data_IF_465808148708
#
_entry.id   IF_465808148708
#
_cell.length_a   1.000
_cell.length_b   1.000
_cell.length_c   1.000
_cell.angle_alpha   90.00
_cell.angle_beta   90.00
_cell.angle_gamma   90.00
#
_symmetry.space_group_name_H-M   'P 1'
#
loop_
_entity.id
_entity.type
_entity.pdbx_description
1 polymer ?
#
# COMPACT_ATOMS: atom_id res chain seq x y z
N UNK A 1 -3.77 51.87 12.89
CA UNK A 1 -3.25 50.71 11.91
C UNK A 1 -2.78 49.56 13.01
N UNK A 2 -3.11 48.64 12.60
CA UNK A 2 -3.07 47.23 13.22
C UNK A 2 -2.49 46.71 12.11
N UNK A 3 -1.53 46.06 11.97
CA UNK A 3 -1.03 44.94 10.99
C UNK A 3 -1.45 44.01 11.34
N UNK A 4 -2.19 42.82 10.49
CA UNK A 4 -2.38 41.39 10.54
C UNK A 4 -0.96 40.73 10.32
N UNK A 5 -0.64 40.19 10.59
CA UNK A 5 0.58 39.34 10.14
C UNK A 5 -0.30 37.88 9.89
N UNK A 6 -0.75 37.72 8.89
CA UNK A 6 -0.29 36.39 7.83
C UNK A 6 0.17 35.15 8.36
N UNK A 7 0.01 34.07 8.99
CA UNK A 7 0.27 32.56 9.12
C UNK A 7 0.12 32.38 7.65
N UNK A 8 1.69 32.52 7.51
CA UNK A 8 2.27 31.48 6.30
C UNK A 8 2.30 30.17 6.48
N UNK A 9 1.39 29.54 6.24
CA UNK A 9 1.79 28.22 6.12
C UNK A 9 3.16 27.24 5.71
N UNK A 10 4.09 26.97 6.39
CA UNK A 10 5.27 26.66 6.32
C UNK A 10 4.63 25.25 5.17
N UNK A 11 4.83 25.55 4.00
CA UNK A 11 5.32 24.70 2.84
C UNK A 11 6.64 24.47 2.55
N UNK A 12 7.69 23.88 3.76
CA UNK A 12 8.78 23.58 3.23
C UNK A 12 9.36 22.54 2.80
N UNK A 13 8.70 22.41 1.40
CA UNK A 13 8.99 21.43 0.39
C UNK A 13 10.44 21.41 -0.63
N UNK A 14 11.18 22.28 0.12
CA UNK A 14 12.36 22.66 -1.18
C UNK A 14 13.89 22.01 -0.12
N UNK A 15 13.74 20.70 0.14
CA UNK A 15 15.22 20.23 -0.09
C UNK A 15 15.68 19.23 0.95
N UNK A 16 14.17 17.70 0.84
CA UNK A 16 14.36 16.48 0.93
C UNK A 16 15.92 16.16 -0.02
N UNK A 17 16.59 15.34 0.15
CA UNK A 17 17.48 14.90 -0.34
C UNK A 17 16.74 13.77 -1.52
N UNK A 18 16.85 13.89 -2.66
CA UNK A 18 15.91 12.63 -3.74
C UNK A 18 16.35 11.36 -3.78
N UNK A 19 17.31 10.92 -2.61
CA UNK A 19 17.94 9.27 -2.13
C UNK A 19 17.21 9.10 -1.52
N UNK A 20 16.47 9.43 -0.62
CA UNK A 20 15.57 8.29 0.11
C UNK A 20 13.61 8.67 0.28
N UNK A 21 13.58 9.01 -1.17
CA UNK A 21 12.19 8.98 -1.57
C UNK A 21 11.77 8.05 -2.76
N UNK A 22 11.04 7.02 -1.85
CA UNK A 22 10.33 5.68 -2.76
C UNK A 22 9.74 5.69 -3.54
N UNK A 23 8.36 6.80 -2.83
CA UNK A 23 7.35 7.09 -3.92
C UNK A 23 7.34 8.65 -4.24
N UNK A 24 6.82 9.19 -4.99
CA UNK A 24 6.62 10.41 -5.49
C UNK A 24 5.28 10.80 -6.54
N UNK A 25 5.04 11.65 -5.68
CA UNK A 25 3.30 11.78 -6.41
C UNK A 25 3.37 13.10 -6.40
N UNK A 26 3.24 13.77 -7.78
CA UNK A 26 2.89 15.47 -8.09
C UNK A 26 1.84 15.67 -8.78
N UNK A 27 1.25 16.66 -8.32
CA UNK A 27 0.00 16.98 -8.92
C UNK A 27 -0.85 16.36 -9.30
N UNK A 28 -1.12 15.05 -9.14
CA UNK A 28 -2.23 13.90 -9.43
C UNK A 28 -3.41 14.26 -9.92
N UNK A 29 -4.40 14.34 -10.77
CA UNK A 29 -5.34 14.54 -11.23
C UNK A 29 -6.12 13.87 -11.60
N UNK A 30 -7.54 13.30 -11.16
CA UNK A 30 -8.98 12.69 -12.06
C UNK A 30 -10.18 13.03 -11.51
N UNK A 31 -10.95 13.17 -13.02
CA UNK A 31 -12.50 13.36 -13.16
C UNK A 31 -12.70 12.08 -13.51
N UNK A 32 -14.08 11.81 -13.10
CA UNK A 32 -15.11 10.52 -13.34
C UNK A 32 -16.58 11.40 -13.90
N UNK A 33 -16.54 11.57 -15.18
CA UNK A 33 -18.32 12.21 -15.22
C UNK A 33 -18.29 13.05 -14.53
N UNK A 34 -18.05 14.53 -14.27
CA UNK A 34 -17.65 16.07 -13.85
C UNK A 34 -17.47 15.89 -12.44
N UNK A 35 -17.39 14.62 -11.80
CA UNK A 35 -16.64 14.61 -10.18
C UNK A 35 -14.90 14.42 -10.40
N UNK A 36 -14.39 15.05 -9.45
CA UNK A 36 -13.23 15.03 -9.12
C UNK A 36 -12.68 14.18 -8.57
N UNK A 37 -12.07 13.52 -8.50
CA UNK A 37 -12.26 12.38 -7.50
C UNK A 37 -10.63 12.60 -6.90
N UNK A 38 -9.24 12.82 -7.95
CA UNK A 38 -8.37 13.73 -7.47
C UNK A 38 -7.81 14.88 -8.15
N UNK A 39 -7.56 16.16 -7.00
CA UNK A 39 -7.01 17.31 -7.57
C UNK A 39 -6.19 18.06 -6.74
N UNK A 40 -5.20 17.78 -7.66
CA UNK A 40 -3.47 18.17 -7.56
C UNK A 40 -2.63 17.71 -6.56
N UNK A 41 -3.53 16.11 -6.22
CA UNK A 41 -2.89 15.48 -5.18
C UNK A 41 -1.14 15.23 -5.32
N UNK A 42 -0.36 15.99 -4.09
CA UNK A 42 1.13 15.49 -4.44
C UNK A 42 1.04 15.67 -2.91
N UNK A 43 2.02 14.50 -2.68
CA UNK A 43 3.13 14.01 -1.43
C UNK A 43 4.33 13.11 -1.89
N UNK A 44 4.94 12.96 -0.87
CA UNK A 44 6.10 12.11 -0.95
C UNK A 44 6.10 10.52 0.16
N UNK A 45 6.81 9.60 -0.39
CA UNK A 45 6.64 8.23 1.13
C UNK A 45 8.15 8.33 0.99
N UNK A 46 8.71 8.12 1.83
CA UNK A 46 10.40 7.96 2.75
C UNK A 46 10.29 6.67 2.29
N UNK A 47 11.55 6.08 2.36
CA UNK A 47 12.12 4.71 1.96
C UNK A 47 11.88 4.28 3.71
N UNK A 48 11.40 3.19 4.25
CA UNK A 48 11.61 2.77 5.91
C UNK A 48 10.72 3.35 6.58
N UNK A 49 10.03 3.93 6.12
CA UNK A 49 8.90 4.64 6.86
C UNK A 49 7.14 3.85 6.52
N UNK A 50 6.59 4.01 7.72
CA UNK A 50 5.10 3.34 7.84
C UNK A 50 4.01 5.00 7.54
N UNK A 51 3.83 5.34 6.38
CA UNK A 51 3.33 6.74 6.14
C UNK A 51 1.54 5.66 6.26
N UNK A 52 0.62 6.90 6.98
CA UNK A 52 -0.63 5.96 7.13
C UNK A 52 -1.67 7.74 5.71
N UNK A 53 -2.15 6.87 4.90
CA UNK A 53 -2.97 7.70 4.19
C UNK A 53 -4.86 7.81 4.74
N UNK A 54 -4.93 8.88 5.48
CA UNK A 54 -6.29 8.77 5.92
C UNK A 54 -7.34 9.83 5.36
N UNK A 55 -8.76 9.82 5.96
CA UNK A 55 -9.48 11.00 5.29
C UNK A 55 -10.85 10.92 5.70
N UNK A 56 -12.43 11.36 5.16
CA UNK A 56 -13.22 11.34 5.44
C UNK A 56 -13.76 10.28 3.96
N UNK A 57 -14.92 9.48 3.96
CA UNK A 57 -15.51 8.70 3.03
C UNK A 57 -15.61 9.70 1.66
N UNK A 58 -15.61 9.31 1.16
CA UNK A 58 -15.71 9.93 -0.72
C UNK A 58 -14.22 10.97 -0.61
N UNK A 59 -13.26 11.40 0.03
CA UNK A 59 -12.04 12.13 -0.08
C UNK A 59 -11.18 11.94 -1.60
N UNK A 60 -11.35 10.57 -1.58
CA UNK A 60 -10.50 10.26 -2.83
C UNK A 60 -9.24 9.22 -2.73
N UNK A 61 -9.19 8.42 -1.41
CA UNK A 61 -8.33 7.93 -1.03
C UNK A 61 -8.19 6.23 -2.20
N UNK A 62 -9.05 5.46 -2.52
CA UNK A 62 -8.93 4.68 -3.06
C UNK A 62 -8.91 5.09 -4.57
N UNK A 63 -9.28 5.82 -4.89
CA UNK A 63 -9.17 6.36 -6.75
C UNK A 63 -7.58 6.60 -6.61
N UNK A 64 -7.12 7.45 -5.65
CA UNK A 64 -5.44 7.81 -5.38
C UNK A 64 -4.94 6.46 -5.55
N UNK A 65 -5.02 5.47 -4.71
CA UNK A 65 -4.28 4.13 -4.96
C UNK A 65 -4.33 3.37 -5.99
N UNK A 66 -5.87 3.26 -7.01
CA UNK A 66 -6.13 3.11 -8.07
C UNK A 66 -4.98 3.69 -9.22
N UNK A 67 -4.82 5.24 -8.92
CA UNK A 67 -4.00 5.98 -9.79
C UNK A 67 -2.69 5.66 -9.67
N UNK A 68 -1.93 5.61 -8.33
CA UNK A 68 -0.48 4.61 -8.55
C UNK A 68 -0.25 3.72 -8.72
N UNK A 69 -0.97 2.71 -8.79
CA UNK A 69 -0.81 1.58 -9.43
C UNK A 69 -1.18 1.59 -10.14
N UNK A 70 -1.74 2.24 -11.19
CA UNK A 70 -1.88 2.18 -13.23
C UNK A 70 -3.06 1.30 -13.03
N UNK A 71 -4.34 1.60 -11.88
CA UNK A 71 -5.41 0.91 -12.33
C UNK A 71 -6.40 1.68 -13.39
N UNK A 72 -6.12 3.09 -12.96
CA UNK A 72 -6.48 4.45 -14.10
C UNK A 72 -5.85 5.25 -14.05
N UNK A 73 -5.77 5.83 -15.92
CA UNK A 73 -4.95 6.43 -15.96
C UNK A 73 -5.02 7.74 -15.55
N UNK A 74 -4.13 9.04 -15.39
CA UNK A 74 -4.07 10.42 -14.57
C UNK A 74 -4.80 10.69 -15.83
N UNK A 75 -5.58 11.75 -15.42
CA UNK A 75 -6.05 12.98 -16.39
C UNK A 75 -4.47 14.43 -16.45
N UNK A 76 -4.10 14.03 -15.51
CA UNK A 76 -2.18 15.07 -15.05
C UNK A 76 -1.98 14.57 -13.77
N UNK A 77 -0.75 15.09 -13.72
CA UNK A 77 0.40 14.75 -12.89
C UNK A 77 0.96 13.62 -13.05
N UNK A 78 2.05 13.10 -12.01
CA UNK A 78 2.68 12.08 -12.05
C UNK A 78 3.45 11.05 -11.12
N UNK A 79 3.76 9.80 -11.54
CA UNK A 79 3.95 9.28 -10.04
C UNK A 79 5.04 8.71 -10.68
N UNK A 80 6.32 8.59 -9.46
CA UNK A 80 7.65 8.10 -9.68
C UNK A 80 8.18 7.11 -8.56
N UNK A 81 8.23 5.90 -8.49
CA UNK A 81 8.80 5.14 -8.00
C UNK A 81 10.28 4.38 -7.89
N UNK A 82 11.38 4.84 -6.72
CA UNK A 82 12.63 5.04 -6.84
C UNK A 82 13.23 5.64 -7.93
N UNK A 83 12.47 7.32 -7.89
CA UNK A 83 12.95 8.03 -9.42
C UNK A 83 12.78 7.78 -10.62
N UNK A 84 11.97 6.29 -10.41
CA UNK A 84 11.54 6.14 -12.24
C UNK A 84 10.04 6.36 -12.58
N UNK A 85 9.67 7.37 -13.45
CA UNK A 85 8.38 7.68 -13.87
C UNK A 85 7.22 6.22 -14.05
N UNK A 86 6.38 6.50 -14.00
CA UNK A 86 5.81 5.16 -14.21
C UNK A 86 4.50 5.24 -14.02
N UNK A 87 3.45 6.93 -14.34
CA UNK A 87 2.63 7.25 -14.38
C UNK A 87 1.90 6.65 -15.48
N UNK A 88 2.11 6.03 -17.18
CA UNK A 88 1.84 5.42 -17.81
C UNK A 88 2.44 4.14 -17.92
N UNK A 89 2.16 3.46 -17.02
CA UNK A 89 2.40 2.06 -16.96
C UNK A 89 1.73 1.25 -16.51
N UNK A 90 1.64 -0.05 -17.12
CA UNK A 90 0.43 -0.60 -16.69
C UNK A 90 1.04 -1.41 -15.26
N UNK A 91 -0.11 -1.90 -14.49
CA UNK A 91 -0.05 -2.22 -12.91
C UNK A 91 1.02 -3.27 -13.02
N UNK A 92 1.16 -4.20 -13.77
CA UNK A 92 2.21 -5.31 -13.66
C UNK A 92 3.70 -4.87 -13.76
N UNK A 93 4.03 -3.84 -14.61
CA UNK A 93 5.20 -3.54 -15.00
C UNK A 93 5.56 -2.12 -13.61
N UNK A 94 4.60 -1.72 -12.99
CA UNK A 94 4.77 -0.86 -11.82
C UNK A 94 5.10 -1.69 -10.50
N UNK A 95 4.44 -2.93 -10.55
CA UNK A 95 4.79 -3.74 -9.40
C UNK A 95 6.37 -4.29 -9.61
N UNK A 96 6.69 -4.20 -11.07
CA UNK A 96 8.29 -4.52 -11.86
C UNK A 96 9.50 -3.42 -10.70
N UNK A 97 8.48 -2.57 -10.21
CA UNK A 97 9.38 -1.43 -10.21
C UNK A 97 9.54 -1.24 -8.77
N UNK A 98 8.69 -2.16 -8.13
CA UNK A 98 8.90 -2.63 -6.31
C UNK A 98 7.72 -2.14 -5.85
N UNK A 99 6.98 -0.87 -6.25
CA UNK A 99 5.60 -0.91 -5.77
C UNK A 99 4.28 -2.00 -5.93
N UNK A 100 4.03 -2.60 -4.76
CA UNK A 100 2.91 -3.68 -4.63
C UNK A 100 1.93 -3.56 -3.84
N UNK A 101 0.72 -3.80 -4.24
CA UNK A 101 -0.50 -3.31 -3.33
C UNK A 101 -1.18 -4.88 -2.97
N UNK A 102 -1.62 -4.78 -1.99
CA UNK A 102 -2.90 -5.63 -1.23
C UNK A 102 -3.98 -5.23 -1.86
N UNK A 103 -4.65 -6.11 -2.20
CA UNK A 103 -6.19 -6.00 -2.05
C UNK A 103 -6.71 -5.63 -0.99
N UNK A 104 -8.01 -4.70 -1.14
CA UNK A 104 -9.00 -4.75 0.12
C UNK A 104 -10.10 -5.80 0.80
N UNK A 105 -10.11 -6.38 -0.76
CA UNK A 105 -10.80 -7.96 -0.51
C UNK A 105 -9.85 -9.29 -1.18
N UNK A 106 -9.40 -10.11 -0.03
CA UNK A 106 -9.05 -11.09 0.23
C UNK A 106 -8.98 -12.25 -1.31
N UNK A 107 -9.04 -12.50 -2.02
CA UNK A 107 -9.14 -13.91 -2.88
C UNK A 107 -8.94 -15.04 -2.75
N UNK A 108 -9.96 -15.90 -2.53
CA UNK A 108 -9.60 -16.97 -1.69
C UNK A 108 -9.52 -17.83 -3.25
N UNK A 109 -8.13 -18.49 -3.35
CA UNK A 109 -7.81 -19.29 -4.27
C UNK A 109 -8.54 -20.62 -4.36
N UNK A 110 -9.72 -20.73 -4.95
CA UNK A 110 -10.09 -21.94 -5.09
C UNK A 110 -9.51 -22.86 -5.53
N UNK A 111 -8.96 -24.32 -4.76
CA UNK A 111 -8.15 -25.53 -5.42
C UNK A 111 -6.90 -25.52 -4.76
N UNK A 112 -6.77 -24.42 -4.25
CA UNK A 112 -5.24 -24.38 -4.09
C UNK A 112 -5.18 -24.46 -1.98
N UNK A 113 -3.73 -24.94 -1.76
CA UNK A 113 -3.52 -24.92 -0.27
C UNK A 113 -2.87 -23.43 -0.33
N UNK A 114 -2.83 -23.29 1.11
CA UNK A 114 -2.19 -22.12 1.29
C UNK A 114 -0.76 -21.35 0.52
N UNK A 115 0.22 -22.61 0.74
CA UNK A 115 1.02 -22.85 0.03
C UNK A 115 1.26 -22.66 -1.57
N UNK A 116 0.51 -23.15 -1.81
CA UNK A 116 0.24 -22.79 -3.35
C UNK A 116 -0.08 -21.21 -3.90
N UNK A 117 -1.41 -20.80 -3.13
CA UNK A 117 -1.53 -19.63 -2.98
C UNK A 117 -0.69 -18.17 -3.19
N UNK A 118 0.21 -18.97 -2.51
CA UNK A 118 1.59 -18.15 -2.61
C UNK A 118 2.24 -17.77 -3.72
N UNK A 119 2.51 -18.99 -4.35
CA UNK A 119 3.33 -18.87 -5.76
C UNK A 119 2.56 -17.27 -6.34
N UNK A 120 1.37 -17.29 -5.88
CA UNK A 120 0.35 -16.32 -7.24
C UNK A 120 1.08 -14.93 -7.15
N UNK A 121 1.64 -14.95 -6.30
CA UNK A 121 2.13 -13.66 -5.89
C UNK A 121 3.41 -13.56 -6.22
N UNK A 122 4.61 -14.70 -6.65
CA UNK A 122 5.82 -14.58 -7.08
C UNK A 122 6.17 -13.50 -8.42
N UNK A 123 6.66 -12.94 -8.33
CA UNK A 123 7.24 -12.17 -9.42
C UNK A 123 8.11 -12.70 -10.30
N UNK A 124 8.20 -12.70 -11.53
CA UNK A 124 9.22 -13.58 -12.46
C UNK A 124 9.00 -14.39 -12.39
N UNK A 125 7.82 -15.10 -12.72
CA UNK A 125 7.81 -16.79 -12.84
C UNK A 125 8.41 -16.96 -14.11
N UNK A 126 9.23 -17.72 -15.11
CA UNK A 126 10.00 -18.34 -16.05
C UNK A 126 8.90 -19.04 -16.57
N UNK A 127 7.88 -19.84 -16.29
CA UNK A 127 6.80 -20.71 -16.74
C UNK A 127 5.62 -19.32 -17.24
N UNK A 128 5.64 -18.10 -17.08
CA UNK A 128 5.17 -17.32 -17.54
C UNK A 128 4.99 -16.97 -19.57
N UNK A 129 6.28 -17.29 -19.88
CA UNK A 129 6.65 -17.41 -21.36
C UNK A 129 6.45 -18.43 -22.05
N UNK A 130 5.27 -18.41 -23.00
CA UNK A 130 5.36 -19.82 -23.78
C UNK A 130 6.27 -20.55 -24.35
N UNK A 131 7.94 -19.32 -24.57
CA UNK A 131 8.75 -20.10 -25.27
C UNK A 131 9.33 -20.90 -24.22
N UNK A 132 9.44 -20.63 -22.86
CA UNK A 132 9.88 -21.25 -21.31
C UNK A 132 9.33 -22.60 -21.27
N UNK A 133 8.22 -22.66 -20.94
CA UNK A 133 7.26 -24.21 -21.17
C UNK A 133 8.00 -25.57 -21.98
N UNK A 134 8.47 -24.93 -23.25
CA UNK A 134 9.29 -25.79 -24.63
C UNK A 134 10.75 -26.21 -24.06
N UNK A 135 11.56 -25.02 -23.58
CA UNK A 135 13.10 -25.44 -23.46
C UNK A 135 13.45 -25.17 -22.15
N UNK A 136 12.73 -25.32 -21.20
CA UNK A 136 13.62 -25.14 -19.40
C UNK A 136 12.63 -25.92 -18.58
N UNK A 137 12.57 -27.64 -19.03
CA UNK A 137 11.50 -28.21 -18.27
C UNK A 137 12.18 -28.04 -16.60
N UNK A 138 13.74 -28.32 -16.44
CA UNK A 138 14.52 -28.30 -15.33
C UNK A 138 14.37 -27.49 -15.01
N UNK A 139 14.96 -26.04 -15.71
CA UNK A 139 14.85 -24.79 -14.39
C UNK A 139 13.48 -24.22 -14.18
N UNK A 140 12.07 -24.33 -15.07
CA UNK A 140 11.24 -24.58 -14.09
C UNK A 140 10.76 -24.82 -12.27
N UNK A 141 11.26 -26.47 -13.20
CA UNK A 141 11.31 -27.38 -11.82
C UNK A 141 12.07 -26.69 -10.88
N UNK A 142 13.35 -26.49 -10.81
CA UNK A 142 14.17 -25.52 -9.59
C UNK A 142 13.44 -24.19 -9.09
N UNK A 143 12.96 -23.29 -10.45
CA UNK A 143 12.61 -22.35 -9.60
C UNK A 143 11.65 -22.25 -8.68
N UNK A 144 10.18 -23.03 -9.24
CA UNK A 144 9.33 -23.70 -8.21
C UNK A 144 9.89 -24.24 -7.16
N UNK A 145 10.61 -25.05 -7.31
CA UNK A 145 11.53 -25.81 -5.80
C UNK A 145 11.85 -24.31 -5.13
N UNK A 146 12.43 -23.33 -5.68
CA UNK A 146 12.87 -22.42 -4.78
C UNK A 146 11.80 -21.41 -4.42
N UNK A 147 11.03 -21.06 -4.93
CA UNK A 147 9.71 -20.15 -4.62
C UNK A 147 8.83 -20.87 -3.46
N UNK A 148 8.60 -22.26 -3.87
CA UNK A 148 8.02 -22.42 -2.91
C UNK A 148 9.17 -22.83 -1.55
N UNK A 149 10.09 -22.88 -1.23
CA UNK A 149 11.08 -22.93 0.01
C UNK A 149 10.78 -21.49 0.55
N UNK A 150 10.83 -20.22 -0.05
CA UNK A 150 10.86 -18.99 -0.03
C UNK A 150 9.24 -18.72 0.61
N UNK A 151 8.22 -19.20 -0.02
CA UNK A 151 7.12 -19.22 0.26
C UNK A 151 6.52 -19.71 1.69
N UNK A 152 7.12 -21.26 2.32
CA UNK A 152 7.12 -21.76 3.70
C UNK A 152 8.19 -21.18 4.45
N UNK A 153 9.09 -20.26 4.07
CA UNK A 153 9.92 -19.32 4.71
C UNK A 153 9.18 -18.25 5.31
N UNK A 154 8.57 -17.43 4.40
CA UNK A 154 7.80 -16.37 4.69
C UNK A 154 6.56 -16.49 5.47
N UNK A 155 6.11 -17.75 5.50
CA UNK A 155 4.92 -18.52 5.91
C UNK A 155 4.97 -18.70 7.98
N UNK A 156 6.22 -19.22 7.86
CA UNK A 156 7.30 -19.63 9.23
C UNK A 156 7.48 -18.17 10.20
N UNK A 157 8.12 -16.91 8.93
CA UNK A 157 8.24 -15.74 9.65
C UNK A 157 7.16 -15.09 10.39
N UNK A 158 5.69 -15.63 9.79
CA UNK A 158 4.57 -14.72 9.97
C UNK A 158 3.81 -15.54 10.83
N UNK A 159 4.37 -16.98 11.41
CA UNK A 159 3.87 -18.02 12.37
C UNK A 159 2.69 -18.20 12.15
N UNK A 160 2.58 -18.60 10.52
CA UNK A 160 1.15 -19.16 10.02
C UNK A 160 1.65 -20.42 8.64
N UNK A 161 3.38 -20.54 8.98
CA UNK A 161 3.69 -22.06 8.67
C UNK A 161 2.71 -23.38 8.65
N UNK A 162 1.81 -23.67 9.83
CA UNK A 162 0.93 -24.28 10.22
C UNK A 162 -0.61 -24.48 9.35
N UNK A 163 -0.79 -23.63 8.95
CA UNK A 163 -1.40 -23.10 7.43
C UNK A 163 -1.35 -23.63 6.28
N UNK A 164 0.17 -24.25 5.99
CA UNK A 164 0.79 -24.29 4.63
C UNK A 164 -0.18 -25.32 3.76
N UNK A 165 -0.45 -26.22 4.41
CA UNK A 165 -1.03 -27.65 3.92
C UNK A 165 -2.52 -27.24 3.76
N UNK A 166 -3.44 -25.84 4.49
CA UNK A 166 -4.98 -26.38 4.53
C UNK A 166 -5.55 -25.35 2.92
N UNK A 167 -6.51 -26.31 2.44
CA UNK A 167 -6.95 -25.27 1.91
C UNK A 167 -7.02 -23.50 2.12
N UNK A 168 -6.99 -22.65 1.27
CA UNK A 168 -6.88 -21.71 1.03
C UNK A 168 -8.60 -21.03 1.44
N UNK A 169 -9.31 -22.01 1.40
CA UNK A 169 -11.06 -21.45 1.09
C UNK A 169 -11.55 -21.73 2.33
N UNK A 170 -10.85 -22.80 3.33
CA UNK A 170 -11.25 -22.56 4.88
C UNK A 170 -10.35 -21.81 5.51
N UNK A 171 -9.93 -20.69 5.66
CA UNK A 171 -8.96 -19.97 6.14
C UNK A 171 -10.40 -18.94 6.78
N UNK A 172 -9.53 -18.61 7.73
CA UNK A 172 -10.96 -17.28 8.61
C UNK A 172 -10.16 -15.98 7.81
N UNK A 173 -11.28 -15.41 7.83
CA UNK A 173 -10.92 -14.08 7.05
C UNK A 173 -9.47 -13.16 7.21
N UNK A 174 -8.89 -13.26 8.57
CA UNK A 174 -8.18 -12.92 9.04
C UNK A 174 -6.98 -13.45 9.06
N UNK A 175 -6.89 -15.07 9.09
CA UNK A 175 -5.53 -15.44 8.35
C UNK A 175 -5.51 -15.83 6.79
N UNK A 176 -6.75 -15.02 6.07
CA UNK A 176 -6.38 -14.68 4.86
C UNK A 176 -5.81 -13.30 4.87
N UNK A 177 -6.04 -12.63 5.37
CA UNK A 177 -5.02 -11.20 5.57
C UNK A 177 -3.58 -11.24 5.62
N UNK A 178 -3.64 -12.50 6.61
CA UNK A 178 -1.74 -12.68 7.36
C UNK A 178 -1.38 -13.54 6.35
N UNK A 179 -2.07 -14.53 5.17
CA UNK A 179 -1.87 -15.04 4.38
C UNK A 179 -1.63 -14.19 2.74
N UNK A 180 -2.20 -13.21 2.40
CA UNK A 180 -2.01 -12.25 1.60
C UNK A 180 -0.96 -11.21 1.84
N UNK A 181 -0.78 -10.22 3.08
CA UNK A 181 0.49 -9.85 3.38
C UNK A 181 1.79 -10.70 3.32
N UNK A 182 2.01 -11.83 3.90
CA UNK A 182 2.94 -12.83 3.94
C UNK A 182 3.04 -12.81 2.08
N UNK A 183 1.98 -13.16 0.95
CA UNK A 183 2.03 -13.34 -0.20
C UNK A 183 2.38 -12.03 -0.89
N UNK A 184 2.54 -10.73 -0.29
CA UNK A 184 3.01 -9.50 -1.24
C UNK A 184 4.73 -9.51 -0.53
N UNK A 185 4.81 -10.06 0.30
CA UNK A 185 6.38 -10.43 0.19
C UNK A 185 7.40 -11.18 -0.26
N UNK A 186 6.22 -12.33 -1.00
CA UNK A 186 7.23 -12.76 -2.09
C UNK A 186 8.04 -11.81 -3.42
N UNK A 187 6.92 -10.99 -3.31
CA UNK A 187 7.37 -10.62 -4.80
C UNK A 187 8.28 -9.08 -4.22
N UNK A 188 9.27 -9.01 -3.19
CA UNK A 188 10.46 -8.68 -2.34
C UNK A 188 9.84 -6.96 -2.94
N UNK A 189 8.95 -6.16 -2.45
CA UNK A 189 8.47 -5.33 -2.40
C UNK A 189 9.31 -3.86 -2.04
N UNK A 190 10.02 -2.68 -2.23
CA UNK A 190 10.39 -1.84 -1.78
C UNK A 190 9.20 -0.85 -1.08
N UNK A 191 7.98 -0.70 -1.70
CA UNK A 191 7.18 -0.57 -1.44
C UNK A 191 5.46 -1.13 -1.01
N UNK A 192 5.41 -1.52 -0.17
CA UNK A 192 4.09 -1.95 -0.15
C UNK A 192 2.66 -1.29 0.15
N UNK A 193 1.41 -0.87 -0.43
CA UNK A 193 0.41 -0.13 -0.46
C UNK A 193 -0.61 -1.27 0.22
N UNK A 194 -1.21 -0.98 1.22
CA UNK A 194 -2.06 -1.98 1.95
C UNK A 194 -3.29 -0.61 2.27
N UNK A 195 -4.47 -1.48 1.69
CA UNK A 195 -5.81 -0.49 1.29
C UNK A 195 -6.78 -1.44 2.34
N UNK A 196 -7.13 -0.74 3.54
CA UNK A 196 -7.76 -1.06 4.53
C UNK A 196 -7.24 -2.61 5.49
N UNK A 197 -6.28 -2.85 5.96
CA UNK A 197 -5.44 -4.17 6.32
C UNK A 197 -6.55 -4.94 7.47
N UNK A 198 -6.94 -4.08 8.01
CA UNK A 198 -7.68 -4.27 9.75
C UNK A 198 -9.27 -4.22 9.66
N UNK A 199 -10.00 -3.65 8.00
CA UNK A 199 -11.69 -3.58 7.67
C UNK A 199 -11.83 -5.41 8.43
N UNK A 200 -12.98 -5.20 9.16
CA UNK A 200 -13.51 -6.41 9.53
C UNK A 200 -13.12 -7.53 10.18
N UNK A 201 -11.80 -7.21 10.72
CA UNK A 201 -11.08 -8.02 12.03
C UNK A 201 -11.55 -7.82 13.00
N UNK A 202 -11.26 -8.39 14.16
CA UNK A 202 -11.35 -8.30 15.37
C UNK A 202 -10.27 -7.79 16.35
N UNK A 203 -10.06 -7.35 17.46
CA UNK A 203 -9.40 -6.28 17.52
C UNK A 203 -7.65 -7.21 18.19
N UNK A 204 -7.74 -8.70 18.57
CA UNK A 204 -6.57 -9.26 18.93
C UNK A 204 -6.17 -9.55 17.58
N UNK A 205 -6.79 -9.98 16.48
CA UNK A 205 -5.72 -9.75 14.99
C UNK A 205 -5.20 -8.62 14.69
N UNK A 206 -6.24 -7.39 14.52
CA UNK A 206 -5.65 -6.20 14.01
C UNK A 206 -4.19 -5.74 14.62
N UNK A 207 -4.50 -6.43 16.39
CA UNK A 207 -2.78 -5.90 16.58
C UNK A 207 -1.84 -6.81 16.69
N UNK A 208 -2.03 -8.35 15.88
CA UNK A 208 -1.45 -9.26 15.11
C UNK A 208 -0.85 -8.77 13.61
N UNK A 209 -1.67 -8.09 12.91
CA UNK A 209 -1.13 -7.25 11.57
C UNK A 209 -0.96 -6.28 11.92
N UNK A 210 -0.80 -5.36 13.16
CA UNK A 210 0.16 -4.28 13.44
C UNK A 210 1.54 -4.71 13.97
N UNK A 211 1.88 -5.64 15.03
CA UNK A 211 2.67 -5.97 15.49
C UNK A 211 3.72 -6.58 13.86
N UNK A 212 2.92 -7.43 13.08
CA UNK A 212 3.53 -7.84 11.52
C UNK A 212 4.37 -6.54 11.18
N UNK A 213 3.44 -5.54 10.81
CA UNK A 213 3.73 -4.28 9.78
C UNK A 213 5.05 -3.88 10.48
N UNK A 214 4.73 -3.68 11.58
CA UNK A 214 6.03 -2.94 12.66
C UNK A 214 7.32 -3.83 12.14
N UNK A 215 7.34 -4.88 12.59
CA UNK A 215 8.19 -5.74 12.39
C UNK A 215 9.04 -5.86 10.62
N UNK A 216 8.15 -6.07 9.83
CA UNK A 216 8.51 -5.43 8.22
C UNK A 216 9.26 -4.58 7.88
N UNK A 217 8.31 -3.58 8.35
CA UNK A 217 8.93 -1.88 8.04
C UNK A 217 10.61 -1.82 9.01
N UNK A 218 11.05 -2.95 10.00
CA UNK A 218 12.17 -2.71 10.86
C UNK A 218 13.33 -3.98 9.52
N UNK A 219 12.66 -4.35 9.47
CA UNK A 219 13.30 -5.25 7.91
C UNK A 219 14.10 -4.53 6.88
N UNK A 220 13.02 -3.19 6.71
CA UNK A 220 13.37 -2.35 5.66
C UNK A 220 12.15 -2.09 4.69
N UNK A 221 10.82 -2.74 5.05
CA UNK A 221 9.93 -2.61 4.40
C UNK A 221 9.37 -1.42 4.27
N UNK A 222 9.13 -0.68 3.17
CA UNK A 222 8.67 0.67 3.18
C UNK A 222 7.10 0.71 3.35
N UNK A 223 5.59 1.03 3.91
CA UNK A 223 4.64 1.18 3.49
C UNK A 223 3.89 2.36 3.38
N UNK A 224 2.56 2.70 2.58
CA UNK A 224 1.85 3.38 2.65
C UNK A 224 -0.04 2.63 2.99
N UNK A 225 -0.30 3.33 3.87
CA UNK A 225 -1.54 2.53 4.76
C UNK A 225 -2.62 3.30 4.66
N UNK A 226 -4.06 3.09 3.57
CA UNK A 226 -5.08 3.62 3.73
C UNK A 226 -5.94 2.83 4.65
N UNK A 227 -6.14 3.79 5.84
CA UNK A 227 -7.10 3.54 7.33
C UNK A 227 -8.27 3.99 7.31
N UNK A 228 -8.93 4.03 7.82
CA UNK A 228 -10.38 4.29 8.60
C UNK A 228 -10.43 4.14 10.07
N UNK A 229 -9.82 3.20 10.61
CA UNK A 229 -9.56 2.86 12.01
C UNK A 229 -8.73 3.78 12.59
N UNK A 230 -8.68 5.16 13.48
CA UNK A 230 -7.89 5.98 13.47
C UNK A 230 -7.06 5.70 14.82
N UNK A 231 -7.13 4.20 15.64
CA UNK A 231 -6.94 4.09 16.31
C UNK A 231 -5.57 3.00 16.22
N UNK A 232 -5.37 2.16 15.11
CA UNK A 232 -4.68 1.70 14.60
C UNK A 232 -3.74 2.51 13.59
N UNK A 233 -3.86 3.18 12.88
CA UNK A 233 -3.19 4.03 11.95
C UNK A 233 -2.15 5.22 13.08
N UNK A 234 -2.82 5.54 13.88
CA UNK A 234 -1.93 6.79 14.32
C UNK A 234 -1.16 5.97 15.46
N UNK A 235 -1.42 4.90 16.10
CA UNK A 235 -0.02 3.74 17.01
C UNK A 235 0.58 3.47 15.47
N UNK A 236 0.42 3.45 14.68
CA UNK A 236 1.36 2.39 13.50
C UNK A 236 2.24 3.67 12.53
N UNK A 237 1.57 4.45 12.25
CA UNK A 237 1.89 5.06 10.88
C UNK A 237 2.95 6.54 11.47
N UNK A 238 4.19 6.94 10.95
CA UNK A 238 4.42 8.38 10.93
C UNK A 238 5.63 8.36 9.68
N UNK A 239 4.88 9.34 8.60
CA UNK A 239 4.22 10.61 8.44
C UNK A 239 2.52 9.89 8.33
N UNK A 240 1.53 11.05 9.04
CA UNK A 240 0.39 10.53 8.23
C UNK A 240 -0.04 12.18 7.65
N UNK A 241 -0.67 11.44 6.14
CA UNK A 241 -1.45 12.42 5.22
C UNK A 241 -2.68 12.18 5.47
N UNK A 242 -3.40 13.19 5.06
CA UNK A 242 -4.24 13.52 5.29
C UNK A 242 -5.37 13.93 3.73
N UNK A 243 -6.14 13.14 3.34
CA UNK A 243 -6.72 13.31 2.06
C UNK A 243 -8.04 14.04 2.50
N UNK A 244 -8.83 15.53 1.71
CA UNK A 244 -9.91 15.40 1.75
C UNK A 244 -10.62 16.26 0.49
N UNK A 245 -11.34 15.56 -0.20
CA UNK A 245 -11.85 16.18 -1.56
C UNK A 245 -11.04 15.91 -2.60
N UNK A 246 -10.17 15.14 -2.70
CA UNK A 246 -9.46 14.83 -3.66
C UNK A 246 -7.73 15.36 -3.60
N UNK A 247 -7.26 16.32 -2.69
CA UNK A 247 -6.26 17.42 -2.21
C UNK A 247 -5.41 16.83 -0.89
N UNK A 248 -4.61 16.63 -0.69
CA UNK A 248 -3.28 16.61 0.47
C UNK A 248 -4.08 17.94 1.21
N UNK A 249 -4.49 17.54 2.85
CA UNK A 249 -4.96 18.69 3.63
C UNK A 249 -3.91 19.44 4.36
N UNK A 250 -3.27 18.21 4.68
CA UNK A 250 -2.08 17.93 6.03
C UNK A 250 -1.27 16.93 5.85
N UNK A 251 0.14 17.43 6.05
CA UNK A 251 0.88 16.09 6.27
C UNK A 251 2.12 16.12 7.65
N UNK A 252 2.02 15.37 8.32
CA UNK A 252 2.66 15.19 9.22
C UNK A 252 2.53 14.43 10.14
N UNK A 253 3.27 14.51 11.91
CA UNK A 253 3.15 13.32 12.69
C UNK A 253 1.76 13.05 13.33
N UNK A 254 1.55 12.26 13.64
CA UNK A 254 0.12 11.76 14.26
C UNK A 254 -0.35 12.49 15.57
N UNK A 255 0.12 13.36 16.34
CA UNK A 255 -0.11 13.83 17.25
C UNK A 255 -0.80 15.34 16.39
N UNK A 256 0.25 15.61 15.67
CA UNK A 256 -0.01 17.64 14.82
C UNK A 256 -1.00 17.23 14.24
N UNK A 257 -1.65 15.91 13.30
CA UNK A 257 -2.20 15.39 12.28
C UNK A 257 -3.88 15.55 13.41
N UNK A 258 -3.66 15.19 14.90
CA UNK A 258 -5.11 15.15 15.47
C UNK A 258 -5.47 16.53 16.18
N UNK A 259 -4.68 17.06 16.35
CA UNK A 259 -5.05 18.21 16.96
C UNK A 259 -5.29 19.15 16.11
N UNK A 260 -5.42 19.15 14.88
CA UNK A 260 -5.28 20.22 13.41
C UNK A 260 -6.47 20.45 13.39
N UNK A 261 -7.23 21.65 13.34
CA UNK A 261 -8.55 22.25 13.52
C UNK A 261 -9.01 21.94 11.66
N UNK A 262 -8.59 21.70 10.24
CA UNK A 262 -8.79 21.27 9.23
C UNK A 262 -9.32 20.09 9.37
N UNK A 263 -8.28 19.29 9.58
CA UNK A 263 -8.87 17.59 9.85
C UNK A 263 -10.02 17.39 10.45
N UNK A 264 -10.10 18.05 11.78
CA UNK A 264 -11.78 18.00 12.99
C UNK A 264 -12.38 18.36 11.84
N UNK A 265 -12.48 19.79 11.31
CA UNK A 265 -13.92 20.41 10.51
C UNK A 265 -13.65 19.11 9.06
N UNK A 266 -13.44 18.26 8.50
CA UNK A 266 -12.89 17.15 7.22
C UNK A 266 -13.79 15.79 7.73
N UNK A 267 -13.91 15.70 8.89
CA UNK A 267 -14.38 14.72 9.64
C UNK A 267 -15.63 15.09 10.68
N UNK A 268 -16.05 16.35 10.46
CA UNK A 268 -17.39 16.58 11.11
C UNK A 268 -18.06 17.18 10.15
N UNK A 269 -17.27 18.03 9.24
CA UNK A 269 -18.18 18.61 8.33
C UNK A 269 -19.17 17.76 6.75
N UNK A 270 -18.35 16.45 6.70
CA UNK A 270 -18.80 15.46 5.94
C UNK A 270 -20.41 14.64 6.02
N UNK A 271 -20.71 15.07 7.10
CA UNK A 271 -22.61 14.31 7.15
C UNK A 271 -23.88 15.83 7.05
N UNK A 272 -23.29 16.14 5.58
CA UNK A 272 -24.20 16.68 4.81
C UNK A 272 -24.65 15.86 3.86
#
# INVERSE_FOLDING_TARGET
MSEGEGATAIHDGANREKSDVVLDVEGLRKTFGGLVAADDASFAVERGTITGLIGPNGAGKSTLFDLITGFYDADAGSVAVDGTDVSDRAPHAIADQGLIRTFQTPRKLAGMTVREAMLVGAQSQVGESFRALFTAGDRVTDQERATLADAQRILERFEIGHLATQPATELSGGQLKLVELARAMLAEPDILLLDEPVAGVNPTLANDLRDRIAALNEAGVTFLIIEHDMEFIMHLADPIIVLDQGSVLVEGPPEAVREDDRVIDAYLGGGG
#
